data_IF_881610412008
#
_entry.id   IF_881610412008
#
_cell.length_a   1.000
_cell.length_b   1.000
_cell.length_c   1.000
_cell.angle_alpha   90.00
_cell.angle_beta   90.00
_cell.angle_gamma   90.00
#
_symmetry.space_group_name_H-M   'P 1'
#
loop_
_entity.id
_entity.type
_entity.pdbx_description
1 polymer ?
#
# COMPACT_ATOMS: atom_id res chain seq x y z
N UNK A 1 40.70 -9.84 -14.69
CA UNK A 1 40.74 -8.49 -15.33
C UNK A 1 40.17 -7.19 -14.59
N UNK A 2 41.82 -7.01 -13.97
CA UNK A 2 42.04 -5.99 -12.83
C UNK A 2 42.63 -4.57 -12.74
N UNK A 3 42.53 -4.02 -14.06
CA UNK A 3 42.87 -3.01 -14.48
C UNK A 3 42.02 -2.19 -15.39
N UNK A 4 41.40 -0.70 -14.84
CA UNK A 4 40.74 0.37 -15.45
C UNK A 4 40.50 1.50 -14.32
N UNK A 5 40.01 0.99 -13.47
CA UNK A 5 39.59 1.89 -12.15
C UNK A 5 40.71 2.75 -11.73
N UNK A 6 42.34 2.97 -12.06
CA UNK A 6 43.33 4.01 -11.76
C UNK A 6 43.24 5.01 -12.76
N UNK A 7 43.30 4.34 -13.69
CA UNK A 7 43.57 5.91 -14.84
C UNK A 7 42.21 6.65 -15.10
N UNK A 8 41.16 6.21 -14.79
CA UNK A 8 40.25 6.82 -14.28
C UNK A 8 40.04 7.84 -13.14
N UNK A 9 40.83 7.12 -11.97
CA UNK A 9 40.71 8.20 -10.44
C UNK A 9 41.50 9.14 -10.40
N UNK A 10 42.67 8.73 -11.90
CA UNK A 10 44.07 10.04 -11.66
C UNK A 10 43.63 11.18 -12.85
N UNK A 11 42.54 10.82 -13.79
CA UNK A 11 42.00 11.64 -14.56
C UNK A 11 40.56 12.97 -13.68
N UNK A 12 40.13 11.97 -12.56
CA UNK A 12 39.25 12.66 -12.00
C UNK A 12 40.00 13.72 -11.25
N UNK A 13 40.88 13.55 -10.69
CA UNK A 13 41.27 14.64 -9.53
C UNK A 13 42.22 15.64 -9.58
N UNK A 14 42.35 15.25 -11.69
CA UNK A 14 42.73 16.83 -12.47
C UNK A 14 41.55 17.56 -13.18
N UNK A 15 40.44 17.20 -13.17
CA UNK A 15 39.17 17.93 -13.33
C UNK A 15 38.46 18.30 -12.44
N UNK A 16 38.54 17.92 -11.40
CA UNK A 16 38.03 18.46 -9.79
C UNK A 16 39.10 20.17 -9.63
N UNK A 17 40.01 20.16 -10.31
CA UNK A 17 41.00 21.17 -9.88
C UNK A 17 40.36 22.89 -10.82
N UNK A 18 39.16 22.36 -11.32
CA UNK A 18 38.19 23.52 -12.49
C UNK A 18 37.28 24.07 -11.58
N UNK A 19 36.93 23.09 -10.40
CA UNK A 19 36.40 23.62 -9.34
C UNK A 19 35.81 24.83 -8.93
N UNK A 20 36.99 25.34 -8.26
CA UNK A 20 37.26 27.30 -8.48
C UNK A 20 36.57 28.14 -9.19
N UNK A 21 37.19 27.71 -10.07
CA UNK A 21 36.99 28.30 -11.49
C UNK A 21 35.39 28.31 -12.01
N UNK A 22 35.03 26.99 -12.25
CA UNK A 22 33.46 27.41 -12.26
C UNK A 22 32.87 27.85 -11.27
N UNK A 23 33.12 27.56 -10.11
CA UNK A 23 32.23 28.60 -8.81
C UNK A 23 32.31 29.64 -9.20
N UNK A 24 33.20 30.70 -9.83
CA UNK A 24 34.00 31.56 -10.02
C UNK A 24 32.76 32.35 -11.11
N UNK A 25 32.53 31.36 -12.23
CA UNK A 25 31.96 31.78 -13.07
C UNK A 25 30.17 31.71 -12.68
N UNK A 26 30.17 30.66 -12.13
CA UNK A 26 28.26 30.65 -11.58
C UNK A 26 28.10 31.83 -10.63
N UNK A 27 28.90 32.58 -10.17
CA UNK A 27 28.62 32.99 -8.60
C UNK A 27 28.35 32.05 -7.38
N UNK A 28 28.79 30.84 -7.32
CA UNK A 28 28.55 30.23 -6.37
C UNK A 28 29.56 29.50 -5.57
N UNK A 29 29.78 29.36 -4.56
CA UNK A 29 31.05 28.88 -3.60
C UNK A 29 31.34 27.66 -4.48
N UNK A 30 32.70 27.37 -4.05
CA UNK A 30 33.57 26.31 -4.33
C UNK A 30 32.54 25.32 -3.13
N UNK A 31 32.21 25.57 -2.21
CA UNK A 31 31.57 24.32 -1.17
C UNK A 31 29.89 24.27 -1.84
N UNK A 32 29.32 24.64 -2.81
CA UNK A 32 28.19 24.52 -3.01
C UNK A 32 28.46 23.20 -4.67
N UNK A 33 29.68 23.79 -5.82
CA UNK A 33 29.62 23.40 -6.61
C UNK A 33 30.03 21.56 -5.85
N UNK A 34 30.48 21.67 -5.03
CA UNK A 34 31.72 20.17 -4.22
C UNK A 34 30.31 19.91 -3.89
N UNK A 35 28.73 19.96 -3.48
CA UNK A 35 27.98 19.58 -2.78
C UNK A 35 27.03 18.81 -4.25
N UNK A 36 27.28 18.72 -4.79
CA UNK A 36 26.53 18.12 -6.47
C UNK A 36 26.78 16.61 -6.41
N UNK A 37 25.98 16.46 -6.92
CA UNK A 37 26.88 14.04 -7.49
C UNK A 37 27.63 14.84 -8.05
N UNK A 38 28.74 13.88 -8.11
CA UNK A 38 30.25 13.53 -8.74
C UNK A 38 29.85 13.63 -9.92
N UNK A 39 28.75 12.87 -10.92
CA UNK A 39 28.61 12.79 -11.86
C UNK A 39 28.22 14.61 -12.69
N UNK A 40 27.60 15.01 -11.97
CA UNK A 40 27.37 16.82 -12.58
C UNK A 40 28.66 17.36 -12.10
N UNK A 41 29.41 16.94 -11.16
CA UNK A 41 31.16 18.00 -10.67
C UNK A 41 31.26 17.21 -12.26
N UNK A 42 31.99 16.09 -12.33
CA UNK A 42 32.65 15.76 -13.74
C UNK A 42 31.76 15.80 -15.43
N UNK A 43 30.74 16.44 -15.34
CA UNK A 43 29.97 16.99 -16.84
C UNK A 43 30.31 18.87 -16.55
N UNK A 44 30.29 19.32 -15.17
CA UNK A 44 30.48 20.96 -15.24
C UNK A 44 32.12 20.89 -15.33
N UNK A 45 32.56 19.94 -15.49
CA UNK A 45 34.02 19.90 -15.36
C UNK A 45 34.47 20.41 -16.91
N UNK A 46 34.00 18.94 -17.49
CA UNK A 46 34.04 18.92 -19.13
C UNK A 46 33.15 19.88 -20.07
N UNK A 47 32.15 20.34 -20.02
CA UNK A 47 31.93 21.33 -20.42
C UNK A 47 32.83 22.68 -20.33
N UNK A 48 33.57 22.68 -19.00
CA UNK A 48 34.28 24.07 -18.91
C UNK A 48 35.55 23.45 -20.19
N UNK A 49 36.40 23.07 -19.49
CA UNK A 49 37.34 21.73 -20.24
C UNK A 49 36.87 22.27 -21.92
N UNK A 50 36.42 21.63 -22.46
CA UNK A 50 35.29 21.89 -24.30
C UNK A 50 35.16 23.28 -24.36
N UNK A 51 34.68 24.48 -23.86
CA UNK A 51 34.27 25.78 -24.02
C UNK A 51 35.24 26.77 -23.66
N UNK A 52 36.43 26.26 -23.29
CA UNK A 52 37.47 27.26 -22.40
C UNK A 52 37.96 28.13 -23.49
N UNK A 53 38.14 27.97 -24.67
CA UNK A 53 37.99 29.08 -25.54
C UNK A 53 36.88 29.96 -25.58
N UNK A 54 35.54 29.74 -25.26
CA UNK A 54 34.64 30.03 -25.55
C UNK A 54 34.29 31.77 -24.68
N UNK A 55 33.24 32.58 -25.16
CA UNK A 55 33.54 33.99 -24.11
C UNK A 55 32.85 33.50 -22.82
N UNK A 56 33.11 34.52 -21.44
CA UNK A 56 32.74 33.84 -20.18
C UNK A 56 30.96 34.35 -20.20
N UNK A 57 30.23 35.15 -20.92
CA UNK A 57 28.56 34.88 -20.85
C UNK A 57 28.52 33.26 -21.88
N UNK A 58 29.12 32.84 -22.52
CA UNK A 58 28.46 31.48 -23.49
C UNK A 58 29.12 30.64 -22.43
N UNK A 59 29.98 30.66 -21.68
CA UNK A 59 30.62 29.42 -20.59
C UNK A 59 29.99 29.16 -19.57
N UNK A 60 29.32 30.75 -18.91
CA UNK A 60 28.66 30.89 -18.11
C UNK A 60 26.92 30.09 -17.96
N UNK A 61 26.45 30.49 -19.66
CA UNK A 61 25.09 30.11 -19.82
C UNK A 61 25.19 27.87 -19.85
N UNK A 62 26.32 27.87 -20.84
CA UNK A 62 26.15 26.68 -20.87
C UNK A 62 26.62 25.95 -19.65
N UNK A 63 27.44 26.36 -18.69
CA UNK A 63 27.73 25.70 -17.09
C UNK A 63 25.68 25.88 -16.32
N UNK A 64 25.56 27.02 -16.33
CA UNK A 64 24.20 27.23 -15.66
C UNK A 64 22.89 26.63 -15.79
N UNK A 65 23.09 26.39 -17.55
CA UNK A 65 21.48 25.05 -17.83
C UNK A 65 22.04 23.60 -17.12
N UNK A 66 23.34 23.32 -16.95
CA UNK A 66 23.44 21.95 -15.68
C UNK A 66 23.20 21.71 -14.47
N UNK A 67 23.45 23.35 -14.04
CA UNK A 67 22.86 23.06 -12.77
C UNK A 67 21.58 23.69 -12.46
N UNK A 68 20.70 24.16 -13.78
CA UNK A 68 19.15 24.34 -13.90
C UNK A 68 18.85 23.15 -13.90
N UNK A 69 18.87 21.69 -14.66
CA UNK A 69 18.61 20.52 -15.19
C UNK A 69 18.78 19.85 -13.96
N UNK A 70 19.95 20.17 -13.39
CA UNK A 70 20.20 19.25 -11.76
C UNK A 70 19.09 19.62 -10.67
N UNK A 71 18.95 21.14 -10.64
CA UNK A 71 17.68 21.70 -9.64
C UNK A 71 16.72 21.31 -10.34
N UNK A 72 15.87 20.86 -11.43
CA UNK A 72 14.94 20.69 -11.86
C UNK A 72 14.80 18.80 -11.71
N UNK A 73 15.67 18.50 -11.84
CA UNK A 73 15.50 16.75 -12.01
C UNK A 73 15.81 16.22 -10.26
N UNK A 74 15.87 17.03 -9.73
CA UNK A 74 16.03 17.00 -7.99
C UNK A 74 14.93 16.97 -7.51
N UNK A 75 13.95 18.44 -7.77
CA UNK A 75 12.54 18.23 -7.57
C UNK A 75 11.67 17.57 -8.20
N UNK A 76 11.59 17.14 -9.37
CA UNK A 76 10.94 15.99 -9.55
C UNK A 76 10.69 14.75 -9.20
N UNK A 77 12.17 14.25 -8.71
CA UNK A 77 12.16 13.40 -7.84
C UNK A 77 11.86 13.32 -6.45
N UNK A 78 11.67 14.47 -6.03
CA UNK A 78 11.30 14.82 -4.83
C UNK A 78 9.75 15.00 -4.72
N UNK A 79 9.22 15.49 -5.91
CA UNK A 79 7.29 15.12 -6.43
C UNK A 79 6.70 14.11 -6.51
N UNK A 80 7.76 12.98 -7.13
CA UNK A 80 7.47 11.89 -7.67
C UNK A 80 7.63 10.61 -6.35
N UNK A 81 8.84 11.15 -5.39
CA UNK A 81 8.62 10.30 -4.13
C UNK A 81 7.45 10.51 -3.35
N UNK A 82 7.06 11.68 -3.16
CA UNK A 82 5.87 11.95 -2.25
C UNK A 82 4.71 12.11 -2.76
N UNK A 83 4.39 11.86 -3.78
CA UNK A 83 2.99 11.13 -5.13
C UNK A 83 2.94 9.64 -4.80
N UNK A 84 4.38 8.72 -4.43
CA UNK A 84 4.30 7.31 -4.42
C UNK A 84 4.08 7.16 -2.79
N UNK A 85 4.53 7.86 -2.01
CA UNK A 85 4.45 7.68 -0.38
C UNK A 85 2.61 8.18 -0.25
N UNK A 86 2.23 9.17 -0.85
CA UNK A 86 0.89 9.45 -0.88
C UNK A 86 -0.19 8.27 -1.56
N UNK A 87 0.43 7.40 -2.48
CA UNK A 87 -0.63 6.68 -3.14
C UNK A 87 -0.56 5.20 -2.34
N UNK A 88 0.94 5.01 -1.71
CA UNK A 88 0.92 4.16 -0.46
C UNK A 88 0.00 3.98 1.12
N UNK A 89 -0.27 5.42 0.85
CA UNK A 89 -0.75 5.31 2.61
C UNK A 89 -2.73 5.23 1.82
N UNK A 90 -2.94 5.48 0.65
CA UNK A 90 -4.68 5.38 0.54
C UNK A 90 -4.48 3.98 -0.25
N UNK A 91 -3.87 3.02 -0.63
CA UNK A 91 -3.67 1.85 -0.73
C UNK A 91 -3.95 1.04 0.76
N UNK A 92 -2.95 1.23 1.45
CA UNK A 92 -3.51 0.64 3.03
C UNK A 92 -4.61 0.90 3.45
N UNK A 93 -4.95 2.32 3.86
CA UNK A 93 -6.42 2.58 4.30
C UNK A 93 -7.28 1.90 3.28
N UNK A 94 -7.51 1.52 2.36
CA UNK A 94 -8.55 0.74 0.82
C UNK A 94 -8.30 -0.80 1.24
N UNK A 95 -7.26 -1.52 1.86
CA UNK A 95 -7.09 -2.95 2.33
C UNK A 95 -7.94 -2.70 3.61
N UNK A 96 -7.27 -1.94 4.77
CA UNK A 96 -8.19 -2.13 6.07
C UNK A 96 -9.49 -2.00 5.66
N UNK A 97 -10.56 -1.12 5.12
CA UNK A 97 -11.73 -0.75 5.24
C UNK A 97 -12.59 -2.43 4.44
N UNK A 98 -11.77 -2.91 3.48
CA UNK A 98 -12.06 -4.29 2.69
C UNK A 98 -11.93 -5.12 3.36
N UNK A 99 -10.74 -5.41 4.21
CA UNK A 99 -11.04 -6.47 5.92
C UNK A 99 -11.78 -6.78 6.20
N UNK A 100 -12.12 -4.74 7.01
CA UNK A 100 -13.39 -5.07 7.89
C UNK A 100 -15.13 -5.51 7.39
N UNK A 101 -14.98 -4.82 6.04
CA UNK A 101 -16.32 -4.86 5.28
C UNK A 101 -16.44 -6.50 5.63
N UNK A 102 -15.45 -7.44 4.64
CA UNK A 102 -15.59 -8.34 4.83
C UNK A 102 -15.99 -9.73 6.16
N UNK A 103 -15.10 -8.96 7.14
CA UNK A 103 -15.52 -9.64 8.27
C UNK A 103 -17.20 -9.37 8.61
N UNK A 104 -17.59 -8.17 8.73
CA UNK A 104 -19.34 -7.56 8.70
C UNK A 104 -20.07 -8.94 8.05
N UNK A 105 -19.61 -8.43 6.73
CA UNK A 105 -20.51 -9.68 6.01
C UNK A 105 -20.02 -11.32 6.15
N UNK A 106 -19.32 -11.59 7.15
CA UNK A 106 -19.68 -13.39 7.56
C UNK A 106 -20.30 -13.11 8.70
N UNK A 107 -19.99 -12.83 9.68
CA UNK A 107 -20.86 -12.24 11.02
C UNK A 107 -22.07 -12.24 10.37
N UNK A 108 -22.53 -11.56 9.70
CA UNK A 108 -24.14 -11.48 9.46
C UNK A 108 -24.88 -12.44 8.50
N UNK A 109 -23.85 -13.05 7.97
CA UNK A 109 -24.36 -14.38 7.32
C UNK A 109 -24.44 -15.66 7.89
N UNK A 110 -23.34 -15.74 9.49
CA UNK A 110 -23.94 -16.52 10.59
C UNK A 110 -24.48 -16.54 11.22
N UNK A 111 -24.94 -14.73 11.56
CA UNK A 111 -26.07 -14.53 12.08
C UNK A 111 -27.78 -15.16 11.66
N UNK A 112 -27.44 -14.59 10.33
CA UNK A 112 -28.49 -15.39 9.76
C UNK A 112 -28.67 -16.91 9.57
N UNK A 113 -27.64 -17.89 9.29
CA UNK A 113 -27.99 -19.06 9.51
C UNK A 113 -28.51 -19.74 11.00
N UNK A 114 -27.75 -18.97 12.22
CA UNK A 114 -27.90 -19.19 13.32
C UNK A 114 -29.76 -18.93 13.65
N UNK A 115 -30.41 -18.09 13.33
CA UNK A 115 -31.75 -17.64 13.27
C UNK A 115 -32.48 -18.44 12.47
N UNK A 116 -32.07 -19.23 11.43
CA UNK A 116 -32.85 -20.22 10.72
C UNK A 116 -32.86 -21.27 11.14
N UNK A 117 -31.46 -21.82 11.84
CA UNK A 117 -31.10 -22.94 12.44
C UNK A 117 -32.13 -22.92 13.75
N UNK A 118 -32.60 -21.85 14.41
CA UNK A 118 -33.66 -21.83 15.80
C UNK A 118 -34.77 -21.63 15.85
N UNK A 119 -35.98 -21.46 13.83
CA UNK A 119 -36.70 -21.08 13.47
C UNK A 119 -36.70 -22.23 12.96
N UNK A 120 -36.33 -23.71 12.48
CA UNK A 120 -36.48 -25.06 12.35
C UNK A 120 -36.12 -25.54 13.68
N UNK A 121 -35.98 -25.25 14.51
CA UNK A 121 -35.67 -25.75 15.89
C UNK A 121 -37.21 -25.82 16.73
N UNK A 122 -37.40 -24.68 16.42
CA UNK A 122 -38.78 -24.57 17.02
C UNK A 122 -40.33 -24.91 15.83
N UNK A 123 -40.36 -25.02 14.75
CA UNK A 123 -41.25 -25.78 14.32
C UNK A 123 -40.85 -27.04 14.99
N UNK A 124 -39.82 -28.04 14.72
CA UNK A 124 -39.56 -29.44 15.37
C UNK A 124 -40.45 -29.56 16.65
N UNK A 125 -39.92 -28.72 17.75
CA UNK A 125 -40.61 -28.71 18.69
C UNK A 125 -41.76 -28.53 18.68
N UNK A 126 -42.51 -27.84 18.37
CA UNK A 126 -43.95 -27.18 18.33
C UNK A 126 -44.40 -28.47 17.28
N UNK A 127 -44.35 -29.21 16.03
CA UNK A 127 -45.04 -30.73 15.80
C UNK A 127 -44.85 -31.59 16.77
N UNK A 128 -43.81 -31.92 17.74
CA UNK A 128 -43.62 -32.66 18.69
C UNK A 128 -44.59 -32.66 20.16
N UNK A 129 -44.78 -31.61 20.13
CA UNK A 129 -45.82 -31.04 21.03
C UNK A 129 -47.27 -31.71 20.84
N UNK A 130 -47.55 -31.07 19.52
CA UNK A 130 -48.63 -31.00 18.92
C UNK A 130 -48.94 -32.77 18.91
N UNK A 131 -48.01 -33.49 18.14
CA UNK A 131 -48.20 -34.96 18.22
C UNK A 131 -48.25 -35.40 19.83
N UNK A 132 -47.67 -35.46 20.68
CA UNK A 132 -47.58 -36.18 21.94
C UNK A 132 -49.23 -34.92 22.66
N UNK A 133 -49.68 -34.24 22.21
CA UNK A 133 -50.69 -33.68 22.80
C UNK A 133 -52.31 -34.68 22.27
N UNK A 134 -52.31 -34.99 20.79
CA UNK A 134 -52.96 -35.86 19.94
C UNK A 134 -53.25 -37.19 20.97
N UNK A 135 -51.67 -37.87 20.94
CA UNK A 135 -51.47 -39.70 21.59
C UNK A 135 -52.19 -39.60 22.94
N UNK A 136 -51.70 -38.56 23.72
CA UNK A 136 -52.07 -37.85 25.43
C UNK A 136 -54.05 -38.66 25.20
N UNK A 137 -54.63 -37.59 24.06
CA UNK A 137 -56.03 -37.55 24.67
C UNK A 137 -56.67 -39.38 23.72
N UNK A 138 -56.07 -39.36 22.75
CA UNK A 138 -56.46 -40.90 22.57
C UNK A 138 -56.07 -41.91 23.37
N UNK A 139 -54.76 -42.01 23.80
CA UNK A 139 -54.76 -42.41 25.11
C UNK A 139 -55.65 -42.69 26.35
N UNK A 140 -56.13 -41.71 26.70
CA UNK A 140 -57.49 -41.39 27.72
C UNK A 140 -58.51 -41.75 26.84
N UNK A 141 -58.91 -41.89 25.67
CA UNK A 141 -60.40 -42.13 25.23
C UNK A 141 -60.40 -43.65 25.24
N UNK A 142 -59.32 -43.87 24.86
CA UNK A 142 -58.79 -45.49 24.91
C UNK A 142 -59.21 -45.81 26.22
N UNK A 143 -58.73 -45.45 27.43
CA UNK A 143 -58.82 -46.00 29.10
C UNK A 143 -60.21 -45.93 29.17
N UNK A 144 -60.98 -44.50 29.42
CA UNK A 144 -61.86 -44.21 29.37
C UNK A 144 -63.10 -45.71 29.04
N UNK A 145 -63.32 -46.05 28.02
CA UNK A 145 -64.08 -47.08 26.64
C UNK A 145 -63.42 -48.34 27.69
N UNK A 146 -62.55 -48.79 27.86
CA UNK A 146 -62.15 -49.99 28.38
C UNK A 146 -62.36 -49.66 30.03
N UNK A 147 -62.83 -49.08 30.47
CA UNK A 147 -62.95 -48.72 32.02
C UNK A 147 -64.56 -48.75 32.03
N UNK A 148 -65.51 -48.13 30.79
CA UNK A 148 -66.73 -48.33 30.90
C UNK A 148 -67.15 -49.91 30.58
N UNK A 149 -66.39 -50.74 29.46
CA UNK A 149 -66.39 -51.89 29.49
C UNK A 149 -66.37 -53.12 30.36
N UNK A 150 -65.63 -52.68 31.16
CA UNK A 150 -65.28 -53.33 32.65
C UNK A 150 -65.78 -53.44 33.33
N UNK A 151 -66.91 -52.41 33.52
CA UNK A 151 -67.94 -51.93 34.77
C UNK A 151 -69.25 -52.28 34.53
N UNK A 152 -68.98 -52.54 32.52
CA UNK A 152 -70.74 -53.18 32.23
C UNK A 152 -70.50 -55.09 32.67
N UNK A 153 -69.49 -55.78 32.72
CA UNK A 153 -69.15 -57.54 32.82
C UNK A 153 -69.01 -57.73 34.39
N UNK A 154 -69.37 -56.96 35.56
CA UNK A 154 -69.54 -56.70 36.55
C UNK A 154 -70.70 -56.60 37.34
#
# INVERSE_FOLDING_TARGET
MLIDRTVEQSKSDDYLSLIPEIARLLNMSVSTVKRYPNDIQHILCEIYANNYKADEITLKQALGQVVQLNSETEQEIKNSTYASEKAKKVDKVISHKHNEISQIQQEHQEVRKRALLTHEQIIRNAKIIRDNYYNQQQGQFVEQNEQIERKKQG
#
